data_IF_159503919361
#
_entry.id   IF_159503919361
#
_cell.length_a   1.000
_cell.length_b   1.000
_cell.length_c   1.000
_cell.angle_alpha   90.00
_cell.angle_beta   90.00
_cell.angle_gamma   90.00
#
_symmetry.space_group_name_H-M   'P 1'
#
loop_
_entity.id
_entity.type
_entity.pdbx_description
1 polymer ?
#
# COMPACT_ATOMS: atom_id res chain seq x y z
N UNK A 1 -6.89 4.97 9.13
CA UNK A 1 -6.66 3.55 9.69
C UNK A 1 -5.35 3.92 10.50
N UNK A 2 -4.45 4.99 10.60
CA UNK A 2 -3.57 4.98 11.93
C UNK A 2 -4.19 4.36 13.37
N UNK A 3 -5.19 5.26 13.80
CA UNK A 3 -6.39 5.64 15.41
C UNK A 3 -6.22 4.01 15.34
N UNK A 4 -7.75 3.52 14.40
CA UNK A 4 -8.66 2.57 14.13
C UNK A 4 -8.41 1.13 13.25
N UNK A 5 -7.69 0.74 13.41
CA UNK A 5 -7.56 -0.47 12.10
C UNK A 5 -8.53 -1.57 11.82
N UNK A 6 -9.16 -1.49 13.12
CA UNK A 6 -9.86 -2.66 13.16
C UNK A 6 -11.34 -2.39 12.60
N UNK A 7 -11.70 -1.50 12.87
CA UNK A 7 -13.01 -0.71 11.97
C UNK A 7 -12.99 -0.06 10.91
N UNK A 8 -11.69 0.20 10.41
CA UNK A 8 -11.32 0.49 9.06
C UNK A 8 -11.62 -0.84 8.19
N UNK A 9 -10.83 -2.16 8.71
CA UNK A 9 -11.05 -3.51 8.10
C UNK A 9 -12.50 -3.64 8.07
N UNK A 10 -13.59 -3.81 9.41
CA UNK A 10 -14.90 -3.72 9.23
C UNK A 10 -15.38 -2.90 7.83
N UNK A 11 -15.34 -1.88 7.86
CA UNK A 11 -15.91 -0.75 6.97
C UNK A 11 -15.34 -1.66 5.61
N UNK A 12 -14.30 -1.46 5.83
CA UNK A 12 -13.67 -1.63 3.59
C UNK A 12 -13.69 -3.44 3.53
N UNK A 13 -14.00 -3.96 4.37
CA UNK A 13 -14.94 -5.44 4.05
C UNK A 13 -16.37 -5.50 3.86
N UNK A 14 -16.85 -4.10 4.32
CA UNK A 14 -18.45 -4.19 3.55
C UNK A 14 -18.90 -4.03 2.00
N UNK A 15 -17.70 -3.30 1.23
CA UNK A 15 -17.75 -2.83 0.14
C UNK A 15 -17.24 -4.02 -0.65
N UNK A 16 -17.61 -3.93 -1.99
CA UNK A 16 -16.47 -4.82 -2.93
C UNK A 16 -15.45 -3.67 -3.65
N UNK A 17 -14.32 -4.08 -4.06
CA UNK A 17 -13.89 -3.52 -5.12
C UNK A 17 -14.26 -3.25 -5.91
N UNK A 18 -15.41 -4.17 -6.65
CA UNK A 18 -16.28 -4.07 -7.72
C UNK A 18 -17.14 -2.81 -8.22
N UNK A 19 -17.32 -2.27 -6.82
CA UNK A 19 -17.69 -0.92 -6.45
C UNK A 19 -17.59 0.03 -6.40
N UNK A 20 -15.76 -0.05 -6.94
CA UNK A 20 -15.13 1.41 -7.32
C UNK A 20 -15.38 2.03 -8.97
N UNK A 21 -15.31 2.94 -9.02
CA UNK A 21 -15.74 3.12 -10.25
C UNK A 21 -14.59 3.68 -10.94
N UNK A 22 -13.23 3.76 -10.50
CA UNK A 22 -12.53 4.14 -11.49
C UNK A 22 -10.82 3.08 -11.17
N UNK A 23 -10.10 2.55 -11.67
CA UNK A 23 -9.16 2.24 -11.50
C UNK A 23 -7.92 2.91 -10.50
N UNK A 24 -7.90 4.02 -10.11
CA UNK A 24 -7.46 4.75 -9.01
C UNK A 24 -7.86 4.65 -7.73
N UNK A 25 -9.70 4.47 -7.80
CA UNK A 25 -10.41 4.32 -6.54
C UNK A 25 -9.53 2.97 -6.11
N UNK A 26 -10.04 1.74 -7.28
CA UNK A 26 -9.25 0.14 -7.06
C UNK A 26 -7.85 0.06 -6.44
N UNK A 27 -7.51 0.77 -7.59
CA UNK A 27 -5.88 0.69 -6.49
C UNK A 27 -5.89 1.11 -4.55
N UNK A 28 -6.64 2.45 -4.35
CA UNK A 28 -6.63 2.68 -3.46
C UNK A 28 -7.19 1.72 -2.29
N UNK A 29 -8.72 1.51 -2.74
CA UNK A 29 -9.26 0.23 -2.17
C UNK A 29 -8.06 -0.84 -1.55
N UNK A 30 -7.73 -1.37 -2.40
CA UNK A 30 -6.84 -2.14 -2.24
C UNK A 30 -5.40 -1.84 -1.70
N UNK A 31 -5.11 -0.81 -1.41
CA UNK A 31 -3.65 -0.81 -0.71
C UNK A 31 -4.58 -0.54 0.63
N UNK A 32 -5.66 0.32 1.17
CA UNK A 32 -6.23 0.43 2.06
C UNK A 32 -6.55 -0.67 2.67
N UNK A 33 -7.47 -1.71 2.03
CA UNK A 33 -7.66 -3.40 2.40
C UNK A 33 -6.39 -4.10 2.96
N UNK A 34 -5.02 -3.93 2.21
CA UNK A 34 -3.85 -4.76 2.66
C UNK A 34 -3.49 -4.32 3.98
N UNK A 35 -3.12 -2.56 3.94
CA UNK A 35 -3.01 -1.56 5.12
C UNK A 35 -3.93 -1.96 6.52
N UNK A 36 -4.77 -2.18 6.32
CA UNK A 36 -5.83 -2.66 7.53
C UNK A 36 -5.97 -3.86 8.40
N UNK A 37 -5.37 -4.79 7.11
CA UNK A 37 -5.24 -6.68 7.36
C UNK A 37 -3.80 -6.92 8.08
N UNK A 38 -3.08 -5.62 7.55
CA UNK A 38 -1.39 -5.55 8.26
C UNK A 38 -1.68 -4.96 9.90
N UNK A 39 -2.23 -3.88 9.96
CA UNK A 39 -2.64 -3.01 11.29
C UNK A 39 -3.29 -3.85 12.38
N UNK A 40 -4.00 -5.17 12.12
CA UNK A 40 -4.66 -5.42 12.55
C UNK A 40 -4.37 -6.99 12.95
N UNK A 41 -3.17 -7.62 12.34
CA UNK A 41 -1.99 -8.69 12.94
C UNK A 41 -2.59 -9.80 11.97
N UNK A 42 -3.45 -9.62 10.67
CA UNK A 42 -3.66 -10.41 9.73
C UNK A 42 -2.97 -10.64 8.48
N UNK A 43 -2.53 -12.26 8.36
CA UNK A 43 -1.87 -12.20 7.37
C UNK A 43 -2.24 -11.65 5.80
N UNK A 44 -1.45 -10.97 5.26
CA UNK A 44 -1.27 -10.10 3.90
C UNK A 44 -1.14 -10.90 2.92
N UNK A 45 -0.76 -12.31 2.52
CA UNK A 45 -0.61 -13.44 1.93
C UNK A 45 -1.17 -13.39 0.69
N UNK A 46 -2.91 -13.10 0.68
CA UNK A 46 -3.83 -12.95 -0.13
C UNK A 46 -4.31 -11.55 0.23
N UNK A 47 -3.88 -10.90 0.53
CA UNK A 47 -3.87 -9.43 -0.21
C UNK A 47 -3.76 -8.33 -1.17
N UNK A 48 -4.44 -8.34 -1.88
CA UNK A 48 -4.60 -7.43 -3.27
C UNK A 48 -3.60 -6.58 -3.68
N UNK A 49 -2.09 -6.19 -2.96
CA UNK A 49 -1.29 -5.05 -2.97
C UNK A 49 -0.48 -5.04 -4.14
N UNK A 50 -0.50 -6.42 -4.94
CA UNK A 50 -0.05 -5.94 -6.49
C UNK A 50 -0.61 -5.80 -7.22
N UNK A 51 -1.58 -5.33 -7.03
CA UNK A 51 -2.73 -4.77 -7.94
C UNK A 51 -2.74 -3.14 -7.58
N UNK A 52 -2.87 -2.35 -6.56
CA UNK A 52 -2.60 -1.41 -6.01
C UNK A 52 -0.92 -0.79 -6.50
N UNK A 53 0.36 -1.64 -6.28
CA UNK A 53 1.34 -1.71 -6.63
C UNK A 53 1.53 -1.11 -8.10
N UNK A 54 0.95 -1.73 -9.18
CA UNK A 54 0.77 -1.86 -10.58
C UNK A 54 0.61 -0.52 -10.99
N UNK A 55 -0.39 0.16 -9.91
CA UNK A 55 -0.94 1.54 -10.52
C UNK A 55 -0.43 2.40 -9.86
N UNK A 56 -0.19 2.64 -8.59
CA UNK A 56 0.88 3.39 -8.06
C UNK A 56 2.26 3.29 -8.31
N UNK A 57 2.75 2.73 -8.85
CA UNK A 57 4.34 2.46 -9.51
C UNK A 57 4.71 3.32 -10.58
N UNK A 58 3.46 3.76 -11.47
CA UNK A 58 3.56 4.69 -12.13
C UNK A 58 3.00 6.27 -11.56
N UNK A 59 2.66 6.46 -10.95
CA UNK A 59 2.41 7.57 -10.00
C UNK A 59 2.93 8.57 -9.33
N UNK A 60 2.57 9.65 -9.50
CA UNK A 60 3.30 10.81 -8.82
C UNK A 60 3.29 11.24 -7.23
N UNK A 61 2.14 10.08 -6.66
CA UNK A 61 1.87 10.46 -5.54
C UNK A 61 2.91 9.10 -4.59
N UNK A 62 4.31 9.95 -4.16
CA UNK A 62 5.27 9.53 -3.67
C UNK A 62 4.96 8.35 -2.54
N UNK A 63 3.61 9.02 -1.88
CA UNK A 63 3.38 8.56 -0.57
C UNK A 63 2.42 7.24 -0.50
N UNK A 64 1.68 7.02 -1.67
CA UNK A 64 0.97 5.81 -1.96
C UNK A 64 1.99 4.82 -2.45
N UNK A 65 2.78 5.59 -3.41
CA UNK A 65 4.03 4.76 -4.07
C UNK A 65 4.55 4.28 -3.32
N UNK A 66 5.47 4.61 -1.80
CA UNK A 66 5.87 3.85 -1.17
C UNK A 66 5.21 2.79 -0.39
N UNK A 67 4.13 3.06 0.11
CA UNK A 67 3.09 2.21 0.81
C UNK A 67 2.71 1.30 -0.33
N UNK A 68 2.51 1.36 -1.05
CA UNK A 68 2.94 -0.16 -1.77
C UNK A 68 3.70 -0.98 -2.27
N UNK A 69 4.94 -0.17 -2.43
CA UNK A 69 6.02 -0.82 -2.24
C UNK A 69 6.21 -1.70 -0.66
N UNK A 70 6.14 -1.17 0.18
CA UNK A 70 6.17 -1.38 1.51
C UNK A 70 5.32 -2.99 1.65
N UNK A 71 4.61 -2.86 1.63
CA UNK A 71 3.17 -3.20 1.87
C UNK A 71 3.77 -4.70 0.98
N UNK A 72 3.79 -4.85 -0.68
CA UNK A 72 4.27 -5.54 -1.00
C UNK A 72 5.66 -6.47 -0.70
N UNK A 73 6.48 -6.02 0.13
CA UNK A 73 7.57 -6.01 0.80
C UNK A 73 7.33 -6.75 2.00
N UNK A 74 6.06 -6.41 2.98
CA UNK A 74 6.07 -7.68 3.67
C UNK A 74 4.90 -8.83 3.17
N UNK A 75 3.91 -8.73 2.11
CA UNK A 75 3.93 -10.12 1.83
C UNK A 75 4.88 -10.83 1.40
N UNK A 76 6.26 -10.49 0.65
CA UNK A 76 7.02 -11.36 0.35
C UNK A 76 7.54 -11.63 1.22
N UNK A 77 7.75 -10.82 2.78
CA UNK A 77 8.44 -11.38 3.93
C UNK A 77 7.57 -12.72 4.95
N UNK A 78 6.17 -12.18 4.93
CA UNK A 78 5.24 -13.39 4.67
C UNK A 78 5.70 -14.94 4.23
N UNK A 79 5.84 -15.05 2.95
CA UNK A 79 6.56 -15.98 2.05
C UNK A 79 7.54 -16.01 2.12
N UNK A 80 8.61 -15.69 2.97
CA UNK A 80 9.79 -15.47 3.13
C UNK A 80 10.74 -15.55 2.24
N UNK A 81 10.22 -15.18 0.51
CA UNK A 81 10.95 -14.65 0.01
C UNK A 81 11.29 -13.16 0.04
N UNK A 82 12.97 -13.27 1.05
CA UNK A 82 13.61 -12.03 1.51
C UNK A 82 14.16 -11.34 0.52
N UNK A 83 14.72 -11.61 -0.68
CA UNK A 83 15.26 -11.15 -1.44
C UNK A 83 14.29 -10.23 -2.17
N UNK A 84 13.43 -10.49 -2.86
CA UNK A 84 11.85 -9.65 -3.08
C UNK A 84 11.51 -8.97 -2.02
N UNK A 85 11.48 -8.98 -0.74
CA UNK A 85 11.05 -7.96 0.43
C UNK A 85 12.02 -6.86 0.65
N UNK A 86 13.16 -7.65 0.61
CA UNK A 86 14.44 -6.11 0.36
C UNK A 86 14.35 -5.50 -0.94
N UNK A 87 13.98 -5.58 -1.69
CA UNK A 87 14.59 -4.85 -3.07
C UNK A 87 12.99 -4.10 -2.97
N UNK A 88 11.79 -4.49 -2.70
CA UNK A 88 10.50 -3.86 -2.64
C UNK A 88 10.81 -2.33 -1.57
N UNK A 89 11.19 -2.88 -0.31
CA UNK A 89 11.82 -2.23 0.93
C UNK A 89 12.38 -1.02 0.29
N UNK A 90 13.83 -1.09 -0.50
CA UNK A 90 14.55 -0.22 -0.62
C UNK A 90 13.95 0.95 -2.06
N UNK A 91 13.08 0.11 -2.69
CA UNK A 91 11.88 1.36 -3.18
C UNK A 91 10.72 1.86 -2.68
N UNK A 92 10.27 1.57 -1.89
CA UNK A 92 9.67 2.29 -0.72
C UNK A 92 10.30 3.39 0.18
N UNK A 93 11.74 2.75 0.26
CA UNK A 93 12.77 4.05 1.16
C UNK A 93 13.07 5.37 -0.24
N UNK A 94 12.96 4.53 -1.68
CA UNK A 94 13.38 5.34 -2.62
C UNK A 94 11.93 6.74 -2.66
N UNK A 95 11.21 5.99 -2.61
CA UNK A 95 9.74 7.12 -3.25
C UNK A 95 9.87 7.36 -1.82
N UNK A 96 9.75 7.55 -0.69
CA UNK A 96 10.07 8.81 0.76
C UNK A 96 10.58 9.35 0.29
N UNK A 97 11.56 9.16 0.20
CA UNK A 97 13.13 10.37 -0.22
C UNK A 97 12.79 11.32 -1.09
N UNK A 98 12.04 11.22 -1.94
CA UNK A 98 11.28 12.18 -3.31
C UNK A 98 10.23 12.91 -2.47
N UNK A 99 9.81 12.75 -1.53
CA UNK A 99 9.01 13.21 -1.01
C UNK A 99 9.35 14.55 0.23
N UNK A 100 10.81 13.93 1.03
CA UNK A 100 11.12 14.55 1.89
C UNK A 100 12.44 16.12 0.85
N UNK A 101 11.90 16.00 -0.47
CA UNK A 101 12.86 16.96 -1.46
C UNK A 101 11.92 18.23 -1.09
N UNK A 102 13.07 19.28 -1.26
CA UNK A 102 11.96 20.94 -1.02
C UNK A 102 11.41 20.78 -1.87
N UNK A 103 11.31 20.78 -3.23
CA UNK A 103 10.24 20.41 -4.42
C UNK A 103 9.41 20.05 -4.04
N UNK A 104 9.42 19.10 -2.89
CA UNK A 104 7.70 18.37 -2.96
C UNK A 104 6.94 18.69 -1.59
N UNK A 105 7.66 19.43 -0.67
CA UNK A 105 7.57 20.02 0.97
C UNK A 105 6.54 21.59 0.07
N UNK A 106 7.05 21.95 -1.12
CA UNK A 106 6.01 22.65 -1.29
C UNK A 106 4.61 22.71 -2.11
N UNK A 107 4.15 21.64 -2.17
CA UNK A 107 2.78 21.15 -2.30
C UNK A 107 1.90 20.50 -1.51
N UNK A 108 2.36 20.28 -0.15
CA UNK A 108 1.62 19.92 0.80
C UNK A 108 1.21 21.17 1.98
#
# INVERSE_FOLDING_TARGET
MERHPDSALLFLQQFSVDDCRDREQKAYYNLLLTQALDKTYRSITDAPITSALAFYRHSEDSLKKAKAFFYQGRQYSEAKEYDAAVRCYLCALTAMKQLDEPKYKALC
#
